data_IF_417867352035
#
_entry.id   IF_417867352035
#
_cell.length_a   1.000
_cell.length_b   1.000
_cell.length_c   1.000
_cell.angle_alpha   90.00
_cell.angle_beta   90.00
_cell.angle_gamma   90.00
#
_symmetry.space_group_name_H-M   'P 1'
#
loop_
_entity.id
_entity.type
_entity.pdbx_description
1 polymer ?
#
# COMPACT_ATOMS: atom_id res chain seq x y z
N UNK A 1 2.08 12.13 2.77
CA UNK A 1 3.09 11.88 3.28
C UNK A 1 3.02 10.38 2.08
N UNK A 2 4.09 10.24 1.80
CA UNK A 2 4.10 8.60 1.16
C UNK A 2 3.82 7.65 2.52
N UNK A 3 3.60 6.77 2.22
CA UNK A 3 3.59 5.55 2.98
C UNK A 3 4.86 4.14 2.26
N UNK A 4 5.98 4.08 2.64
CA UNK A 4 7.04 2.80 1.60
C UNK A 4 7.98 2.51 2.44
N UNK A 5 8.45 1.20 2.37
CA UNK A 5 9.52 0.66 3.01
C UNK A 5 10.54 1.68 2.98
N UNK A 6 11.15 2.88 2.57
CA UNK A 6 11.76 3.65 2.75
C UNK A 6 11.83 4.73 4.19
N UNK A 7 10.14 5.11 4.27
CA UNK A 7 9.55 5.89 5.13
C UNK A 7 9.89 5.37 6.39
N UNK A 8 9.76 3.81 6.05
CA UNK A 8 10.23 3.21 7.71
C UNK A 8 11.52 2.81 8.27
N UNK A 9 11.54 2.74 9.46
CA UNK A 9 13.09 2.13 10.59
C UNK A 9 12.61 1.42 11.33
N UNK A 10 13.59 0.91 11.69
CA UNK A 10 13.79 0.00 12.84
C UNK A 10 14.38 0.27 13.64
N UNK A 11 14.97 0.91 14.80
CA UNK A 11 15.39 1.36 15.91
C UNK A 11 16.35 -0.01 16.06
N UNK A 12 17.30 0.12 16.72
CA UNK A 12 18.26 -0.64 17.70
C UNK A 12 17.64 -1.55 18.83
N UNK A 13 16.50 -1.05 19.23
CA UNK A 13 15.33 -1.87 20.14
C UNK A 13 14.53 -2.78 19.40
N UNK A 14 14.37 -2.52 18.17
CA UNK A 14 13.31 -3.27 17.53
C UNK A 14 11.80 -2.51 17.16
N UNK A 15 12.27 -0.97 18.09
CA UNK A 15 10.94 -0.63 17.63
C UNK A 15 10.80 0.17 16.34
N UNK A 16 9.80 0.07 15.47
CA UNK A 16 9.25 0.57 14.08
C UNK A 16 9.01 1.83 14.04
N UNK A 17 9.25 3.12 13.51
CA UNK A 17 9.45 4.03 13.56
C UNK A 17 8.69 4.69 12.10
N UNK A 18 7.85 5.47 11.76
CA UNK A 18 7.94 6.32 10.77
C UNK A 18 8.84 7.28 10.59
N UNK A 19 9.37 7.71 9.22
CA UNK A 19 10.01 8.51 9.47
C UNK A 19 9.82 9.75 7.79
N UNK A 20 10.02 11.20 7.89
CA UNK A 20 10.29 11.35 6.74
C UNK A 20 8.71 12.18 6.83
N UNK A 21 7.90 11.92 7.74
CA UNK A 21 6.54 13.10 7.81
C UNK A 21 6.59 14.27 7.17
N UNK A 22 5.89 15.02 6.60
CA UNK A 22 5.75 16.03 5.65
C UNK A 22 4.20 17.11 5.66
N UNK A 23 4.03 17.86 6.40
CA UNK A 23 3.09 18.77 6.24
C UNK A 23 2.55 18.49 5.14
N UNK A 24 0.91 17.74 5.12
CA UNK A 24 0.08 18.21 4.56
C UNK A 24 -0.16 19.02 3.29
N UNK A 25 0.28 19.38 1.96
CA UNK A 25 0.55 19.78 0.89
C UNK A 25 -0.19 19.69 -0.09
N UNK A 26 -0.92 20.64 -1.08
CA UNK A 26 -1.50 20.17 -2.13
C UNK A 26 -0.47 19.46 -3.53
N UNK A 27 -0.32 18.40 -4.17
CA UNK A 27 0.27 17.50 -5.02
C UNK A 27 0.06 18.61 -6.19
N UNK A 28 1.60 19.20 -6.48
CA UNK A 28 1.31 18.71 -7.75
C UNK A 28 2.53 17.94 -8.67
N UNK A 29 2.09 17.40 -10.06
CA UNK A 29 2.11 16.08 -10.42
C UNK A 29 2.72 16.30 -11.83
N UNK A 30 3.90 15.85 -11.92
CA UNK A 30 4.30 15.87 -13.68
C UNK A 30 3.38 15.38 -14.53
N UNK A 31 2.16 15.34 -14.72
CA UNK A 31 1.16 13.98 -15.25
C UNK A 31 1.47 14.40 -16.63
N UNK A 32 2.23 15.67 -17.27
CA UNK A 32 2.23 15.98 -18.49
C UNK A 32 3.20 15.62 -18.98
N UNK A 33 4.46 15.48 -18.15
CA UNK A 33 5.89 15.68 -18.66
C UNK A 33 6.01 13.81 -18.76
N UNK A 34 7.59 13.52 -19.20
CA UNK A 34 8.82 12.38 -19.33
C UNK A 34 8.79 11.45 -17.84
N UNK A 35 7.84 12.23 -16.70
CA UNK A 35 8.31 12.08 -15.30
C UNK A 35 7.75 10.07 -15.33
N UNK A 36 8.32 9.24 -14.80
CA UNK A 36 8.43 7.63 -14.52
C UNK A 36 7.61 7.66 -12.97
N UNK A 37 6.67 6.35 -13.07
CA UNK A 37 5.73 6.40 -12.39
C UNK A 37 6.50 6.24 -10.50
N UNK A 38 7.80 5.53 -10.85
CA UNK A 38 8.81 5.20 -9.78
C UNK A 38 8.18 5.31 -8.27
N UNK A 39 7.98 6.38 -7.22
CA UNK A 39 7.38 5.89 -5.96
C UNK A 39 6.16 6.63 -6.15
N UNK A 40 5.46 7.54 -7.05
CA UNK A 40 4.15 7.96 -7.37
C UNK A 40 3.40 6.51 -6.80
N UNK A 41 3.76 5.12 -7.82
CA UNK A 41 2.69 4.06 -7.32
C UNK A 41 1.89 3.98 -5.86
N UNK A 42 2.81 4.28 -4.70
CA UNK A 42 2.51 4.65 -3.36
C UNK A 42 1.29 5.36 -3.26
N UNK A 43 0.78 6.44 -4.28
CA UNK A 43 -0.33 7.28 -4.29
C UNK A 43 -1.55 7.05 -4.87
N UNK A 44 -2.91 7.08 -4.59
CA UNK A 44 -3.84 6.45 -5.03
C UNK A 44 -4.85 7.65 -6.28
N UNK A 45 -5.55 6.74 -7.02
CA UNK A 45 -5.69 7.28 -8.28
C UNK A 45 -6.54 8.78 -7.79
N UNK A 46 -7.45 8.52 -6.78
CA UNK A 46 -8.38 9.82 -5.96
C UNK A 46 -6.97 11.15 -6.14
N UNK A 47 -5.89 10.88 -5.19
CA UNK A 47 -4.84 12.05 -5.10
C UNK A 47 -4.21 12.48 -6.46
N UNK A 48 -3.90 12.27 -7.81
CA UNK A 48 -3.45 12.36 -9.02
C UNK A 48 -4.91 13.32 -9.80
N UNK A 49 -6.07 13.08 -9.56
CA UNK A 49 -7.12 13.63 -9.56
C UNK A 49 -7.49 15.26 -9.17
N UNK A 50 -6.74 15.55 -8.82
CA UNK A 50 -6.52 16.69 -7.94
C UNK A 50 -7.19 17.22 -6.26
N UNK A 51 -7.41 15.72 -6.10
CA UNK A 51 -8.09 15.37 -4.63
C UNK A 51 -6.64 15.55 -3.60
N UNK A 52 -7.01 16.37 -2.66
CA UNK A 52 -6.35 16.38 -1.44
C UNK A 52 -5.83 14.94 -1.02
N UNK A 53 -4.85 14.97 -0.41
CA UNK A 53 -3.50 13.93 -0.01
C UNK A 53 -4.49 13.42 1.58
N UNK A 54 -5.63 12.76 2.01
CA UNK A 54 -6.71 12.79 3.46
C UNK A 54 -5.70 11.01 3.46
N UNK A 55 -6.23 10.93 5.06
CA UNK A 55 -6.05 9.67 5.77
C UNK A 55 -6.77 8.45 4.60
N UNK A 56 -7.23 8.39 3.71
CA UNK A 56 -7.86 7.45 2.71
C UNK A 56 -6.38 7.06 2.25
N UNK A 57 -5.42 7.80 1.54
CA UNK A 57 -4.61 7.62 0.86
C UNK A 57 -3.22 7.14 1.73
N UNK A 58 -3.44 7.65 3.14
CA UNK A 58 -2.50 6.40 3.77
C UNK A 58 -2.64 5.29 3.95
N UNK A 59 -4.00 4.63 4.02
CA UNK A 59 -4.47 3.67 3.71
C UNK A 59 -4.18 3.03 3.18
N UNK A 60 -4.19 3.15 2.04
CA UNK A 60 -3.83 2.94 0.42
C UNK A 60 -2.31 2.82 0.70
N UNK A 61 -1.31 3.55 0.89
CA UNK A 61 0.26 3.37 0.56
C UNK A 61 0.27 2.02 1.89
N UNK A 62 -0.10 1.88 3.22
CA UNK A 62 0.12 0.95 3.81
C UNK A 62 -0.72 -0.44 3.36
N UNK A 63 -1.43 -0.21 2.26
CA UNK A 63 -1.80 -1.86 1.56
C UNK A 63 -0.81 -2.20 1.29
N UNK A 64 -0.14 -1.44 0.39
CA UNK A 64 1.27 -1.45 -0.56
C UNK A 64 1.97 -1.78 0.19
N UNK A 65 2.87 -1.69 1.41
CA UNK A 65 3.83 -1.52 2.21
C UNK A 65 3.65 -2.97 2.76
N UNK A 66 2.37 -3.41 2.83
CA UNK A 66 2.03 -4.78 3.82
C UNK A 66 2.04 -5.94 2.88
N UNK A 67 1.54 -5.31 1.26
CA UNK A 67 2.06 -6.27 0.49
C UNK A 67 3.19 -6.52 -0.30
N UNK A 68 4.73 -5.52 -0.09
CA UNK A 68 5.82 -5.64 -0.28
C UNK A 68 6.37 -6.37 0.39
N UNK A 69 5.96 -6.18 1.78
CA UNK A 69 6.45 -7.15 3.08
C UNK A 69 5.99 -8.25 3.06
N UNK A 70 4.48 -8.49 2.82
CA UNK A 70 4.43 -10.47 2.72
C UNK A 70 4.62 -10.76 1.67
N UNK A 71 5.09 -10.00 0.33
CA UNK A 71 5.33 -11.31 -0.75
C UNK A 71 6.63 -11.17 -1.01
N UNK A 72 7.40 -10.03 -0.53
CA UNK A 72 9.00 -9.96 -0.66
C UNK A 72 9.58 -9.82 -2.56
N UNK A 73 8.10 -8.76 -2.71
CA UNK A 73 7.85 -8.31 -3.75
C UNK A 73 7.65 -6.63 -3.77
N UNK A 74 7.75 -6.19 -4.94
CA UNK A 74 7.74 -4.76 -5.17
C UNK A 74 6.19 -4.40 -5.68
N UNK A 75 5.33 -3.19 -5.12
CA UNK A 75 4.25 -3.17 -5.71
C UNK A 75 4.54 -2.46 -7.13
N UNK A 76 3.91 -2.92 -7.60
CA UNK A 76 3.90 -2.53 -9.36
C UNK A 76 5.07 -2.68 -10.04
N UNK A 77 6.00 -3.30 -9.67
CA UNK A 77 7.51 -3.63 -10.07
C UNK A 77 7.83 -3.25 -11.91
N UNK A 78 7.01 -3.99 -12.52
CA UNK A 78 7.22 -4.47 -14.20
C UNK A 78 6.45 -2.89 -13.98
N UNK A 79 5.43 -1.96 -13.41
CA UNK A 79 4.93 -0.57 -14.32
C UNK A 79 5.75 0.81 -13.60
N UNK A 80 6.91 0.44 -12.37
CA UNK A 80 7.52 1.27 -11.85
C UNK A 80 8.08 2.24 -12.96
N UNK A 81 8.55 1.88 -13.98
CA UNK A 81 9.25 2.21 -15.43
C UNK A 81 8.15 2.96 -16.18
N UNK A 82 6.81 3.03 -16.34
CA UNK A 82 6.01 3.47 -17.11
C UNK A 82 5.77 4.92 -16.95
N UNK A 83 5.30 5.87 -18.05
CA UNK A 83 5.38 7.19 -17.33
C UNK A 83 4.03 7.32 -16.75
N UNK A 84 4.51 8.18 -16.27
CA UNK A 84 2.98 8.64 -14.76
C UNK A 84 1.38 8.44 -15.13
N UNK A 85 1.89 9.06 -16.62
CA UNK A 85 0.16 9.41 -17.44
C UNK A 85 -0.13 7.68 -17.64
N UNK A 86 0.38 6.72 -18.09
CA UNK A 86 0.09 5.73 -18.54
C UNK A 86 -0.14 4.60 -17.45
N UNK A 87 0.59 5.04 -16.00
CA UNK A 87 0.40 4.18 -14.80
C UNK A 87 -1.14 4.59 -14.05
N UNK A 88 -1.06 5.98 -14.28
CA UNK A 88 -2.64 6.36 -13.77
C UNK A 88 -3.87 6.10 -14.49
N UNK A 89 -3.85 5.62 -15.89
CA UNK A 89 -4.60 5.04 -17.23
C UNK A 89 -5.03 4.14 -16.68
N UNK A 90 -4.08 3.26 -16.65
CA UNK A 90 -4.03 1.61 -16.13
C UNK A 90 -4.13 1.21 -14.55
N UNK A 91 -4.25 2.34 -13.78
CA UNK A 91 -3.94 1.58 -12.64
C UNK A 91 -5.19 0.83 -11.74
N UNK A 92 -4.79 -0.30 -12.05
CA UNK A 92 -5.86 -1.29 -11.38
C UNK A 92 -4.75 -2.26 -10.05
N UNK A 93 -5.16 -1.78 -8.67
CA UNK A 93 -4.14 -2.62 -7.76
C UNK A 93 -4.24 -3.77 -7.73
N UNK A 94 -5.75 -4.47 -7.87
CA UNK A 94 -5.56 -5.91 -7.55
C UNK A 94 -5.65 -6.87 -8.70
N UNK A 95 -5.67 -6.24 -10.02
CA UNK A 95 -5.28 -7.09 -11.46
C UNK A 95 -3.57 -7.04 -11.27
N UNK A 96 -3.01 -5.95 -10.95
CA UNK A 96 -1.52 -5.96 -11.52
C UNK A 96 -0.83 -6.30 -9.94
N UNK A 97 -1.31 -6.18 -8.99
CA UNK A 97 -0.69 -6.88 -7.71
C UNK A 97 -0.41 -8.49 -7.66
N UNK A 98 -1.84 -8.96 -8.71
CA UNK A 98 -1.89 -10.88 -8.67
C UNK A 98 -2.95 -11.19 -7.53
N UNK A 99 -3.10 -10.15 -6.94
CA UNK A 99 -4.02 -10.35 -5.78
C UNK A 99 -5.28 -11.33 -5.73
N UNK A 100 -5.97 -11.80 -7.18
CA UNK A 100 -6.98 -12.82 -7.33
C UNK A 100 -6.44 -13.87 -8.03
N UNK A 101 -5.55 -14.30 -7.92
CA UNK A 101 -4.75 -15.16 -9.08
C UNK A 101 -3.55 -16.44 -8.20
N UNK A 102 -3.13 -15.65 -7.06
CA UNK A 102 -1.57 -15.97 -6.56
C UNK A 102 -2.05 -15.36 -4.96
N UNK A 103 -2.17 -15.90 -4.08
CA UNK A 103 -1.42 -15.46 -2.73
C UNK A 103 -0.08 -16.06 -2.15
N UNK A 104 0.58 -16.21 -2.87
CA UNK A 104 2.35 -16.30 -2.93
C UNK A 104 1.71 -17.30 -1.37
N UNK A 105 1.09 -18.44 -1.38
CA UNK A 105 1.23 -18.92 0.40
C UNK A 105 0.59 -18.30 0.76
N UNK A 106 -0.10 -16.95 0.91
CA UNK A 106 -0.33 -16.31 1.97
C UNK A 106 -1.78 -16.78 2.74
N UNK A 107 -1.66 -16.39 3.82
CA UNK A 107 -3.10 -16.77 4.56
C UNK A 107 -4.22 -15.57 4.13
N UNK A 108 -5.67 -16.55 3.41
CA UNK A 108 -6.60 -15.68 2.82
C UNK A 108 -6.87 -14.39 3.67
N UNK A 109 -6.87 -14.29 5.12
CA UNK A 109 -6.98 -13.32 5.70
C UNK A 109 -5.88 -12.12 5.46
N UNK A 110 -4.39 -12.65 6.03
CA UNK A 110 -3.94 -11.27 5.00
C UNK A 110 -3.72 -10.80 3.43
N UNK A 111 -4.56 -11.44 2.77
CA UNK A 111 -4.73 -11.10 1.17
C UNK A 111 -5.96 -10.11 1.68
N UNK A 112 -7.21 -10.58 2.58
CA UNK A 112 -8.24 -9.42 2.48
C UNK A 112 -7.77 -8.14 2.89
N UNK A 113 -6.86 -7.97 3.85
CA UNK A 113 -6.64 -7.04 4.71
C UNK A 113 -5.78 -6.38 3.38
N UNK A 114 -4.96 -6.55 2.78
CA UNK A 114 -4.21 -6.02 1.59
C UNK A 114 -5.54 -5.15 0.54
N UNK A 115 -6.12 -6.39 0.34
CA UNK A 115 -7.34 -5.67 -1.00
C UNK A 115 -8.23 -5.01 -0.26
N UNK A 116 -8.83 -4.73 1.34
CA UNK A 116 -9.40 -3.52 1.90
C UNK A 116 -8.66 -2.52 1.79
N UNK A 117 -7.39 -2.59 1.51
CA UNK A 117 -6.38 -1.20 1.90
C UNK A 117 -6.73 -0.65 0.37
N UNK A 118 -6.40 -1.65 -0.61
CA UNK A 118 -5.96 -0.96 -2.22
C UNK A 118 -7.08 -0.97 -2.92
N UNK A 119 -8.41 -0.18 -2.28
CA UNK A 119 -9.54 -0.05 -3.45
C UNK A 119 -9.46 1.44 -3.70
N UNK A 120 -9.50 1.14 -5.46
CA UNK A 120 -9.66 2.39 -6.20
C UNK A 120 -9.94 3.94 -5.71
N UNK A 121 -11.74 3.11 -5.52
CA UNK A 121 -12.14 4.32 -4.54
C UNK A 121 -12.03 4.82 -2.86
N UNK A 122 -11.57 6.55 -2.63
CA UNK A 122 -11.21 6.59 -1.16
C UNK A 122 -12.74 6.03 -0.26
N UNK A 123 -13.52 5.79 -0.52
CA UNK A 123 -14.93 5.85 0.05
C UNK A 123 -14.90 4.12 0.53
N UNK A 124 -14.39 3.03 -0.85
CA UNK A 124 -14.59 1.97 -0.66
C UNK A 124 -12.94 1.08 0.33
N UNK A 125 -11.83 2.36 0.33
CA UNK A 125 -11.25 1.95 1.32
C UNK A 125 -11.58 1.46 2.71
N UNK A 126 -10.94 0.96 3.78
CA UNK A 126 -11.43 0.70 5.27
C UNK A 126 -10.78 1.49 5.55
N UNK A 127 -11.22 2.23 7.03
CA UNK A 127 -10.44 2.96 8.06
C UNK A 127 -9.20 2.28 8.17
N UNK A 128 -8.00 3.11 8.73
CA UNK A 128 -7.05 2.41 9.41
C UNK A 128 -7.34 1.36 10.74
N UNK A 129 -8.44 2.54 11.48
CA UNK A 129 -9.10 1.62 12.65
C UNK A 129 -9.74 -0.03 12.53
N UNK A 130 -10.33 0.04 11.37
CA UNK A 130 -11.46 -1.37 10.92
C UNK A 130 -9.82 -1.76 11.01
N UNK A 131 -8.40 -1.97 9.79
CA UNK A 131 -7.33 -2.29 9.67
C UNK A 131 -6.94 -3.11 10.68
N UNK A 132 -6.72 -2.25 11.40
CA UNK A 132 -5.72 -2.78 12.64
C UNK A 132 -6.63 -3.98 13.29
N UNK A 133 -8.10 -3.21 13.90
CA UNK A 133 -9.30 -4.43 14.08
C UNK A 133 -9.05 -5.83 13.99
N UNK A 134 -8.72 -5.84 12.20
CA UNK A 134 -8.51 -6.78 11.58
C UNK A 134 -6.93 -7.87 11.79
N UNK A 135 -6.65 -6.73 11.59
CA UNK A 135 -5.11 -7.12 11.95
C UNK A 135 -4.64 -8.14 13.20
N UNK A 136 -5.39 -7.52 14.40
CA UNK A 136 -5.12 -8.13 15.76
C UNK A 136 -5.81 -9.58 15.39
N UNK A 137 -7.46 -9.46 14.99
CA UNK A 137 -7.72 -11.14 14.63
C UNK A 137 -6.97 -12.07 14.17
N UNK A 138 -5.95 -11.87 12.96
CA UNK A 138 -4.96 -12.07 11.98
C UNK A 138 -4.06 -13.13 13.05
N UNK A 139 -3.70 -11.63 13.79
CA UNK A 139 -2.64 -12.14 14.95
C UNK A 139 -2.53 -13.23 15.45
N UNK A 140 -3.88 -12.86 16.11
CA UNK A 140 -4.49 -13.69 17.48
C UNK A 140 -4.60 -15.12 16.89
N UNK A 141 -4.59 -15.20 15.81
CA UNK A 141 -5.31 -16.84 15.08
C UNK A 141 -3.83 -17.63 14.34
N UNK A 142 -2.71 -16.50 14.38
CA UNK A 142 -1.41 -17.03 13.68
C UNK A 142 -1.12 -17.62 14.69
N UNK A 143 -0.79 -17.00 15.98
CA UNK A 143 -0.31 -17.48 17.43
C UNK A 143 -0.68 -17.97 18.04
N UNK A 144 -1.78 -18.99 17.43
CA UNK A 144 -2.76 -20.24 18.12
C UNK A 144 -2.13 -21.39 17.18
N UNK A 145 -0.90 -20.98 16.31
CA UNK A 145 -0.74 -22.41 15.28
C UNK A 145 0.49 -23.07 15.85
N UNK A 146 0.93 -24.15 16.47
CA UNK A 146 1.87 -24.97 17.09
C UNK A 146 3.08 -24.39 16.51
N UNK A 147 3.82 -23.71 17.02
CA UNK A 147 5.21 -23.86 15.70
C UNK A 147 5.58 -25.25 15.79
N UNK A 148 5.12 -25.84 14.38
CA UNK A 148 6.07 -27.35 14.49
C UNK A 148 7.01 -27.72 14.49
N UNK A 149 7.43 -28.60 15.52
CA UNK A 149 8.64 -29.03 16.30
C UNK A 149 9.47 -29.59 14.98
#
# INVERSE_FOLDING_TARGET
MEISQHTITVTEKGDVKLTGACVPRKASFPIDGEAKAGNFVYLPHDVFNDELYITSGDVYGFGLLMYELMYDRLAFDSKRSYRIRDFVRDLNPKAIMGLDQDSGGLPAPVVRLVQMCVKKLNSERSTISNVLNKLQVVDDDLSKVPVGQ
#
